data_IF_782370832351
#
_entry.id   IF_782370832351
#
_cell.length_a   1.000
_cell.length_b   1.000
_cell.length_c   1.000
_cell.angle_alpha   90.00
_cell.angle_beta   90.00
_cell.angle_gamma   90.00
#
_symmetry.space_group_name_H-M   'P 1'
#
loop_
_entity.id
_entity.type
_entity.pdbx_description
1 polymer ?
#
# COMPACT_ATOMS: atom_id res chain seq x y z
N UNK A 1 -17.05 -36.74 -26.12
CA UNK A 1 -15.47 -36.03 -24.82
C UNK A 1 -14.48 -37.52 -24.25
N UNK A 2 -13.54 -37.30 -24.77
CA UNK A 2 -13.05 -38.68 -24.11
C UNK A 2 -12.35 -38.84 -22.52
N UNK A 3 -12.60 -39.84 -21.98
CA UNK A 3 -12.32 -40.50 -20.81
C UNK A 3 -10.88 -39.46 -20.31
N UNK A 4 -10.18 -39.37 -20.95
CA UNK A 4 -8.57 -38.15 -21.40
C UNK A 4 -8.80 -36.97 -20.65
N UNK A 5 -9.95 -36.17 -21.73
CA UNK A 5 -10.77 -35.42 -21.72
C UNK A 5 -11.07 -34.36 -20.24
N UNK A 6 -11.88 -35.63 -19.55
CA UNK A 6 -12.72 -35.52 -18.52
C UNK A 6 -11.77 -35.61 -17.13
N UNK A 7 -10.47 -36.61 -17.38
CA UNK A 7 -9.84 -36.45 -16.01
C UNK A 7 -8.93 -35.29 -16.21
N UNK A 8 -8.56 -34.63 -17.08
CA UNK A 8 -7.75 -33.40 -17.44
C UNK A 8 -8.57 -32.23 -16.89
N UNK A 9 -9.88 -32.60 -17.17
CA UNK A 9 -11.02 -31.48 -16.77
C UNK A 9 -11.11 -31.40 -15.24
N UNK A 10 -10.45 -32.50 -14.60
CA UNK A 10 -11.12 -32.65 -13.16
C UNK A 10 -10.30 -31.51 -12.29
N UNK A 11 -11.64 -30.78 -10.94
CA UNK A 11 -10.75 -29.49 -10.31
C UNK A 11 -9.77 -29.93 -9.59
N UNK A 12 -9.79 -31.04 -9.59
CA UNK A 12 -8.02 -31.76 -8.65
C UNK A 12 -6.86 -31.46 -9.53
N UNK A 13 -6.55 -31.39 -10.62
CA UNK A 13 -5.71 -31.34 -11.83
C UNK A 13 -5.90 -29.87 -12.17
N UNK A 14 -6.73 -29.37 -12.38
CA UNK A 14 -6.76 -27.79 -12.54
C UNK A 14 -6.05 -26.41 -11.25
N UNK A 15 -6.47 -27.62 -9.97
CA UNK A 15 -5.89 -26.73 -8.77
C UNK A 15 -4.25 -27.30 -8.55
N UNK A 16 -3.85 -28.29 -8.92
CA UNK A 16 -3.10 -28.74 -9.08
C UNK A 16 -1.61 -28.18 -10.06
N UNK A 17 -2.16 -27.78 -11.22
CA UNK A 17 -1.74 -26.82 -12.18
C UNK A 17 -2.01 -25.47 -12.28
N UNK A 18 -2.66 -24.61 -12.01
CA UNK A 18 -3.20 -23.34 -11.78
C UNK A 18 -2.56 -22.75 -10.30
N UNK A 19 -1.21 -22.16 -10.00
CA UNK A 19 -0.39 -21.63 -9.21
C UNK A 19 -1.53 -20.90 -8.26
N UNK A 20 -2.15 -20.06 -8.89
CA UNK A 20 -3.55 -19.60 -8.27
C UNK A 20 -4.28 -20.29 -7.28
N UNK A 21 -4.06 -21.31 -6.87
CA UNK A 21 -5.02 -22.17 -5.95
C UNK A 21 -3.79 -22.59 -5.15
N UNK A 22 -3.04 -22.60 -5.28
CA UNK A 22 -2.02 -23.10 -4.31
C UNK A 22 -2.23 -22.27 -2.89
N UNK A 23 -1.44 -22.83 -1.53
CA UNK A 23 -1.53 -22.42 -1.17
C UNK A 23 -0.55 -21.40 -0.53
N UNK A 24 -0.31 -20.00 -0.25
CA UNK A 24 0.42 -19.24 -0.58
C UNK A 24 1.74 -19.05 -0.14
N UNK A 25 1.92 -20.10 0.83
CA UNK A 25 3.31 -20.74 1.35
C UNK A 25 4.04 -21.54 0.57
N UNK A 26 3.70 -22.22 -0.32
CA UNK A 26 4.04 -22.71 -1.24
C UNK A 26 4.80 -22.17 -2.50
N UNK A 27 4.32 -20.99 -2.61
CA UNK A 27 4.42 -20.37 -3.73
C UNK A 27 5.14 -19.03 -3.81
N UNK A 28 5.26 -18.90 -1.88
CA UNK A 28 6.32 -18.16 -1.61
C UNK A 28 7.56 -18.87 -1.21
N UNK A 29 7.82 -20.02 -1.13
CA UNK A 29 8.71 -20.78 -0.46
C UNK A 29 9.69 -21.17 -1.53
N UNK A 30 9.99 -21.12 -2.82
CA UNK A 30 11.32 -20.32 -3.48
C UNK A 30 11.79 -19.48 -3.35
N UNK A 31 11.04 -18.17 -3.54
CA UNK A 31 11.66 -16.94 -3.38
C UNK A 31 12.35 -17.01 -1.86
N UNK A 32 11.67 -17.57 -0.75
CA UNK A 32 12.52 -17.59 0.61
C UNK A 32 13.44 -18.30 0.52
N UNK A 33 13.93 -19.35 -0.22
CA UNK A 33 15.00 -20.07 -0.17
C UNK A 33 16.25 -18.90 -1.28
N UNK A 34 15.45 -18.52 -2.55
CA UNK A 34 16.20 -16.59 -2.93
C UNK A 34 16.84 -16.10 -1.67
N UNK A 35 16.03 -15.75 -1.05
CA UNK A 35 16.44 -14.57 -0.27
C UNK A 35 17.28 -15.14 0.96
N UNK A 36 17.31 -15.93 1.47
CA UNK A 36 18.29 -16.59 2.11
C UNK A 36 19.55 -16.96 1.22
N UNK A 37 19.74 -17.19 -0.28
CA UNK A 37 20.61 -17.10 -0.32
C UNK A 37 21.54 -15.81 -0.71
N UNK A 38 20.78 -14.86 -0.86
CA UNK A 38 21.14 -13.29 -0.74
C UNK A 38 21.52 -12.92 0.16
N UNK A 39 20.71 -12.91 1.08
CA UNK A 39 21.25 -12.52 2.85
C UNK A 39 22.57 -13.05 2.64
N UNK A 40 22.77 -13.96 2.64
CA UNK A 40 24.16 -14.97 2.98
C UNK A 40 25.00 -13.97 2.04
N UNK A 41 24.67 -13.81 0.93
CA UNK A 41 25.60 -13.39 0.12
C UNK A 41 25.84 -11.79 0.20
N UNK A 42 25.03 -10.78 0.41
CA UNK A 42 24.92 -9.80 1.64
C UNK A 42 25.30 -10.03 2.65
N UNK A 43 25.30 -10.57 3.31
CA UNK A 43 25.40 -10.60 4.58
C UNK A 43 24.96 -9.84 5.36
N UNK A 44 23.92 -9.89 5.43
CA UNK A 44 22.66 -9.11 5.43
C UNK A 44 21.03 -9.89 5.46
N UNK A 45 20.32 -10.28 6.25
CA UNK A 45 19.33 -10.50 6.78
C UNK A 45 17.92 -9.44 5.90
N UNK A 46 18.52 -8.17 6.07
CA UNK A 46 17.62 -6.69 5.94
C UNK A 46 18.86 -5.99 4.82
N UNK A 47 19.22 -7.12 3.73
CA UNK A 47 19.81 -5.72 2.69
C UNK A 47 18.79 -5.37 1.70
N UNK A 48 17.57 -5.69 1.96
CA UNK A 48 16.33 -4.79 1.00
C UNK A 48 16.56 -3.47 1.58
N UNK A 49 16.39 -3.78 2.75
CA UNK A 49 16.77 -2.30 3.30
C UNK A 49 17.04 -0.98 2.51
N UNK A 50 18.27 -1.34 1.75
CA UNK A 50 18.66 -0.01 1.37
C UNK A 50 18.36 -0.03 -0.68
N UNK A 51 17.45 -0.58 -0.65
CA UNK A 51 16.78 -0.76 -1.94
C UNK A 51 16.31 0.96 -2.32
N UNK A 52 15.94 1.32 -1.08
CA UNK A 52 14.93 2.75 -1.32
C UNK A 52 15.50 3.45 -0.24
N UNK A 53 17.19 3.84 -0.13
CA UNK A 53 17.49 4.64 0.85
C UNK A 53 16.85 5.64 1.35
N UNK A 54 16.07 6.52 0.79
CA UNK A 54 14.86 7.99 1.20
C UNK A 54 13.93 7.08 1.88
N UNK A 55 13.78 5.75 2.27
CA UNK A 55 12.19 5.37 2.71
C UNK A 55 12.82 4.31 3.95
N UNK A 56 12.09 4.14 5.13
CA UNK A 56 12.39 3.41 6.43
C UNK A 56 12.35 1.89 5.61
N UNK A 57 13.25 0.91 5.58
CA UNK A 57 13.21 -0.09 5.56
C UNK A 57 13.22 -0.62 4.25
N UNK A 58 13.33 0.61 2.86
CA UNK A 58 13.08 0.15 2.01
C UNK A 58 11.90 0.46 1.35
N UNK A 59 11.11 0.95 2.05
CA UNK A 59 9.62 0.24 1.82
C UNK A 59 9.10 -0.78 1.96
N UNK A 60 9.55 -1.81 2.67
CA UNK A 60 9.75 -3.22 3.38
C UNK A 60 8.18 -3.02 3.73
N UNK A 61 8.89 -2.51 5.43
CA UNK A 61 7.85 -2.44 6.16
C UNK A 61 7.62 -1.24 7.66
N UNK A 62 7.07 -0.69 7.90
CA UNK A 62 6.75 -0.21 8.83
C UNK A 62 6.67 1.84 8.18
N UNK A 63 6.72 1.92 7.35
CA UNK A 63 6.98 3.36 6.66
C UNK A 63 5.96 4.03 6.43
N UNK A 64 6.44 4.74 7.00
CA UNK A 64 4.62 6.13 7.06
C UNK A 64 4.28 6.47 5.83
N UNK A 65 3.08 6.58 5.59
CA UNK A 65 2.52 7.25 3.72
C UNK A 65 2.45 8.30 4.16
N UNK A 66 2.79 9.22 5.54
CA UNK A 66 2.84 10.48 5.25
C UNK A 66 3.95 10.99 4.80
N UNK A 67 5.34 10.27 5.45
CA UNK A 67 6.46 10.94 5.36
C UNK A 67 7.00 10.52 3.72
N UNK A 68 6.28 9.45 3.45
CA UNK A 68 6.68 9.33 1.53
C UNK A 68 6.08 9.68 1.10
N UNK A 69 4.34 10.76 1.27
CA UNK A 69 4.14 11.23 0.32
C UNK A 69 4.58 12.90 0.66
N UNK A 70 5.29 13.24 1.55
CA UNK A 70 5.89 14.28 2.01
C UNK A 70 7.29 14.45 0.66
N UNK A 71 7.69 13.27 0.18
CA UNK A 71 9.25 13.56 -0.90
C UNK A 71 8.85 13.72 -2.05
N UNK A 72 7.03 13.98 -2.26
CA UNK A 72 6.48 14.08 -3.52
C UNK A 72 6.45 15.61 -3.47
N UNK A 73 6.82 16.31 -4.62
CA UNK A 73 5.96 17.80 -4.64
C UNK A 73 4.60 18.06 -4.53
N UNK A 74 4.30 19.43 -3.81
CA UNK A 74 2.98 19.41 -3.16
C UNK A 74 2.26 19.36 -4.98
N UNK A 75 2.49 20.01 -5.60
CA UNK A 75 1.26 20.19 -7.24
C UNK A 75 1.49 18.66 -7.85
N UNK A 76 2.21 17.27 -7.43
CA UNK A 76 1.93 15.44 -7.58
C UNK A 76 0.98 15.26 -6.61
N UNK A 77 0.49 15.73 -5.29
CA UNK A 77 -0.17 14.76 -4.30
C UNK A 77 -1.34 15.81 -3.89
N UNK A 78 -2.58 14.50 -3.28
CA UNK A 78 -3.43 15.65 -2.76
C UNK A 78 -3.02 15.69 -1.99
N UNK A 79 -3.86 17.43 -1.80
CA UNK A 79 -3.89 17.72 0.20
C UNK A 79 -4.29 16.98 1.24
N UNK A 80 -3.18 17.25 2.06
CA UNK A 80 -3.89 16.39 3.67
C UNK A 80 -2.54 16.56 4.83
N UNK A 81 -3.26 15.79 5.74
CA UNK A 81 -2.22 16.24 7.11
C UNK A 81 -2.48 15.46 8.29
N UNK A 82 -1.41 14.84 8.78
CA UNK A 82 -0.97 13.60 9.50
C UNK A 82 -1.62 14.30 11.11
N UNK A 83 -2.57 13.52 11.57
CA UNK A 83 -3.35 13.59 13.00
C UNK A 83 -2.47 12.60 13.75
N UNK A 84 -1.81 12.79 14.72
CA UNK A 84 -1.62 11.79 15.91
C UNK A 84 -2.23 11.09 16.36
N UNK A 85 -2.33 9.93 16.89
CA UNK A 85 -3.12 9.56 18.39
C UNK A 85 -2.90 9.89 19.67
N UNK A 86 -4.19 10.18 19.81
CA UNK A 86 -4.83 11.07 20.92
C UNK A 86 -4.86 12.22 20.88
N UNK A 87 -5.20 12.92 19.58
CA UNK A 87 -4.83 14.57 18.83
C UNK A 87 -6.93 14.06 19.60
N UNK A 88 -6.94 15.33 20.27
CA UNK A 88 -8.49 15.67 20.82
C UNK A 88 -9.16 15.71 19.03
N UNK A 89 -10.58 15.20 19.19
CA UNK A 89 -11.34 15.83 17.82
C UNK A 89 -11.65 17.07 17.63
N UNK A 90 -12.12 17.77 18.37
CA UNK A 90 -12.09 19.39 18.55
C UNK A 90 -10.50 20.27 17.39
N UNK A 91 -9.73 19.41 17.88
CA UNK A 91 -8.17 20.05 17.46
C UNK A 91 -8.44 19.53 15.63
N UNK A 92 -8.65 18.13 15.38
CA UNK A 92 -8.45 17.72 13.96
C UNK A 92 -9.65 18.35 13.85
N UNK A 93 -10.73 19.01 13.96
CA UNK A 93 -11.72 19.58 13.33
C UNK A 93 -11.24 20.75 12.76
N UNK A 94 -10.24 21.71 13.80
CA UNK A 94 -9.82 23.06 13.57
C UNK A 94 -9.15 23.23 12.20
N UNK A 95 -8.19 21.99 12.34
CA UNK A 95 -7.50 21.09 11.12
C UNK A 95 -7.70 21.11 10.24
N UNK A 96 -8.75 20.70 9.77
CA UNK A 96 -9.89 20.12 9.02
C UNK A 96 -10.10 21.66 8.20
N UNK A 97 -10.87 22.39 8.53
CA UNK A 97 -11.52 23.92 8.79
C UNK A 97 -10.22 24.97 7.84
N UNK A 98 -9.23 24.59 8.84
CA UNK A 98 -8.11 25.60 8.18
C UNK A 98 -7.67 25.12 6.91
N UNK A 99 -7.65 23.98 6.65
CA UNK A 99 -7.18 23.16 5.56
C UNK A 99 -8.18 23.22 3.99
N UNK A 100 -9.35 23.90 4.70
CA UNK A 100 -10.38 23.97 3.68
C UNK A 100 -11.29 22.88 3.15
N UNK A 101 -11.41 21.79 3.24
CA UNK A 101 -11.08 20.32 2.90
C UNK A 101 -13.26 20.45 2.75
N UNK A 102 -13.43 19.86 1.61
CA UNK A 102 -14.90 19.85 1.49
C UNK A 102 -15.29 18.17 1.44
N UNK A 103 -16.16 17.93 1.82
CA UNK A 103 -16.78 16.31 1.48
C UNK A 103 -16.63 16.05 0.50
N UNK A 104 -16.56 15.13 0.30
CA UNK A 104 -16.21 13.79 0.79
C UNK A 104 -14.42 14.02 1.07
N UNK A 105 -14.11 13.56 2.34
CA UNK A 105 -12.51 13.21 2.62
C UNK A 105 -11.99 12.03 3.05
N UNK A 106 -11.11 11.54 2.65
CA UNK A 106 -10.58 10.43 3.22
C UNK A 106 -9.63 10.42 4.17
N UNK A 107 -9.78 9.17 5.07
CA UNK A 107 -9.25 9.05 6.80
C UNK A 107 -8.60 7.82 6.05
N UNK A 108 -7.53 7.73 6.60
CA UNK A 108 -6.75 6.59 6.23
C UNK A 108 -5.15 6.65 7.23
N UNK A 109 -5.19 5.17 8.15
CA UNK A 109 -3.84 4.86 8.55
C UNK A 109 -2.92 5.36 8.05
N UNK A 110 -2.03 5.88 8.99
CA UNK A 110 -0.64 6.19 8.36
C UNK A 110 0.16 4.96 7.72
N UNK A 111 0.67 4.22 9.43
CA UNK A 111 1.44 2.50 9.26
C UNK A 111 0.06 1.79 8.84
N UNK A 112 0.40 0.90 7.80
CA UNK A 112 -1.04 -0.36 7.35
C UNK A 112 -0.80 -0.26 6.07
N UNK A 113 -1.59 -1.79 5.36
CA UNK A 113 -1.56 -1.91 3.74
C UNK A 113 -2.81 -2.40 3.61
N UNK A 114 -3.57 -3.06 2.87
CA UNK A 114 -4.50 -3.58 1.86
C UNK A 114 -5.92 -2.71 2.42
N UNK A 115 -5.36 -1.67 2.24
CA UNK A 115 -7.07 -0.83 2.35
C UNK A 115 -7.61 -0.96 3.85
N UNK A 116 -6.56 -1.16 4.69
CA UNK A 116 -7.37 -1.07 6.49
C UNK A 116 -7.30 0.00 6.73
N UNK A 117 -8.97 0.04 7.00
CA UNK A 117 -9.07 1.31 8.12
C UNK A 117 -9.10 2.53 6.67
N UNK A 118 -9.15 2.67 5.85
CA UNK A 118 -9.31 3.46 4.57
C UNK A 118 -10.53 3.74 4.39
N UNK A 119 -11.45 5.26 4.89
CA UNK A 119 -12.89 5.84 5.15
C UNK A 119 -13.21 6.82 4.07
N UNK A 120 -14.01 6.96 3.37
CA UNK A 120 -14.41 7.79 2.37
C UNK A 120 -15.33 8.47 3.43
N UNK A 121 -15.23 9.50 4.53
CA UNK A 121 -15.91 10.32 5.10
C UNK A 121 -17.11 11.87 4.41
N UNK A 122 -18.07 10.97 4.67
CA UNK A 122 -19.16 11.87 3.69
C UNK A 122 -19.34 13.10 4.66
N UNK A 123 -19.64 12.94 5.99
CA UNK A 123 -20.22 14.02 7.13
C UNK A 123 -19.00 14.11 8.10
N UNK A 124 -19.96 15.15 8.83
CA UNK A 124 -19.26 15.02 10.61
C UNK A 124 -19.09 14.30 11.10
N UNK A 125 -20.40 13.35 11.48
CA UNK A 125 -20.70 12.37 12.15
C UNK A 125 -19.69 10.89 11.95
N UNK A 126 -19.80 10.72 10.45
CA UNK A 126 -19.15 9.78 10.29
C UNK A 126 -17.25 9.34 10.67
N UNK A 127 -16.63 11.39 10.51
CA UNK A 127 -15.45 11.31 10.82
C UNK A 127 -15.13 11.37 12.18
N UNK A 128 -16.43 11.63 13.53
CA UNK A 128 -16.27 11.54 14.43
C UNK A 128 -16.34 10.20 15.10
N UNK A 129 -17.15 9.27 14.29
CA UNK A 129 -17.13 7.83 14.20
C UNK A 129 -15.76 7.21 14.55
N UNK A 130 -15.05 7.73 13.03
CA UNK A 130 -13.70 7.19 13.12
C UNK A 130 -12.74 7.79 14.38
N UNK A 131 -12.89 8.81 14.40
CA UNK A 131 -11.72 9.33 15.46
C UNK A 131 -11.53 8.96 16.34
N UNK A 132 -12.88 8.34 17.27
CA UNK A 132 -13.73 7.78 18.69
C UNK A 132 -12.85 6.18 18.30
N UNK A 133 -12.45 5.38 17.18
CA UNK A 133 -12.09 4.41 16.95
C UNK A 133 -10.76 4.07 17.06
N UNK A 134 -9.97 5.25 16.26
CA UNK A 134 -8.93 5.27 16.44
C UNK A 134 -7.33 5.39 17.07
N UNK A 135 -6.84 4.23 17.37
CA UNK A 135 -6.12 4.40 18.54
C UNK A 135 -4.78 4.03 17.52
N UNK A 136 -4.32 5.15 16.33
CA UNK A 136 -3.71 4.67 15.48
C UNK A 136 -3.06 6.31 15.03
N UNK A 137 -2.21 6.41 14.26
CA UNK A 137 -1.59 7.71 13.66
C UNK A 137 -2.60 7.35 12.48
N UNK A 138 -3.20 8.93 11.98
CA UNK A 138 -4.09 8.75 10.42
C UNK A 138 -3.77 10.12 9.72
N UNK A 139 -4.04 9.51 8.31
CA UNK A 139 -3.57 10.96 7.44
C UNK A 139 -5.37 11.18 7.63
N UNK A 140 -5.71 12.66 7.21
CA UNK A 140 -6.72 13.68 6.66
C UNK A 140 -5.89 13.91 5.28
N UNK A 141 -6.96 13.32 4.01
CA UNK A 141 -6.55 13.91 2.60
C UNK A 141 -7.65 13.81 1.82
N UNK A 142 -7.61 15.41 1.12
CA UNK A 142 -8.81 15.37 0.13
C UNK A 142 -9.05 13.93 -0.69
N UNK A 143 -10.24 13.99 -0.82
CA UNK A 143 -10.90 13.26 -1.95
C UNK A 143 -10.68 13.44 -3.18
N UNK A 144 -9.52 13.02 -4.00
CA UNK A 144 -9.50 12.80 -5.55
C UNK A 144 -10.43 12.15 -6.25
N UNK A 145 -11.59 13.01 -7.30
CA UNK A 145 -12.37 12.62 -7.75
C UNK A 145 -12.18 12.47 -9.59
N UNK A 146 -11.10 11.70 -9.52
CA UNK A 146 -10.44 11.17 -10.84
C UNK A 146 -11.47 10.07 -11.51
N UNK A 147 -11.23 10.06 -13.28
CA UNK A 147 -12.77 8.93 -13.58
C UNK A 147 -10.97 8.07 -13.73
N UNK A 148 -10.44 8.03 -13.27
CA UNK A 148 -9.24 6.70 -13.87
C UNK A 148 -8.02 6.60 -12.69
N UNK A 149 -7.96 5.63 -12.07
CA UNK A 149 -6.93 5.30 -10.99
C UNK A 149 -5.59 4.31 -12.03
N UNK A 150 -4.45 4.14 -12.00
CA UNK A 150 -3.57 3.87 -12.14
C UNK A 150 -2.67 2.93 -11.33
N UNK A 151 -1.95 2.20 -11.55
CA UNK A 151 -0.99 2.04 -10.46
C UNK A 151 0.18 1.70 -11.50
N UNK A 152 1.33 2.49 -11.22
CA UNK A 152 2.50 2.19 -11.64
C UNK A 152 3.42 1.61 -11.18
N UNK A 153 4.51 0.57 -11.86
CA UNK A 153 5.38 -0.32 -11.29
C UNK A 153 7.14 0.37 -12.06
N UNK A 154 7.63 0.91 -11.70
CA UNK A 154 9.20 1.66 -11.78
C UNK A 154 9.57 1.35 -11.11
N UNK A 155 11.02 0.39 -12.22
CA UNK A 155 12.27 -0.07 -12.00
C UNK A 155 13.16 0.49 -12.61
N UNK A 156 14.38 1.01 -11.62
CA UNK A 156 15.83 1.47 -12.04
C UNK A 156 17.04 1.06 -11.64
N UNK A 157 17.85 0.75 -12.10
CA UNK A 157 19.40 0.12 -11.74
C UNK A 157 19.96 1.05 -11.22
N UNK A 158 20.67 1.10 -10.43
CA UNK A 158 21.56 1.91 -9.69
C UNK A 158 22.52 2.97 -10.95
N UNK A 159 23.17 2.14 -12.23
CA UNK A 159 23.67 2.85 -13.18
C UNK A 159 23.29 3.06 -14.32
N UNK A 160 21.60 3.00 -14.50
CA UNK A 160 20.94 3.75 -15.33
C UNK A 160 20.04 5.13 -14.89
N UNK A 161 20.63 5.86 -16.07
CA UNK A 161 19.61 7.31 -16.25
C UNK A 161 18.50 7.14 -15.71
N UNK A 162 17.69 6.24 -16.04
CA UNK A 162 15.93 6.09 -16.15
C UNK A 162 15.83 4.90 -16.01
N UNK A 163 14.57 4.57 -15.79
CA UNK A 163 13.99 3.65 -15.06
C UNK A 163 13.09 2.38 -16.62
N UNK A 164 12.69 2.05 -16.19
CA UNK A 164 11.51 1.10 -16.51
C UNK A 164 9.92 0.61 -15.80
N UNK A 165 9.00 1.78 -16.76
CA UNK A 165 7.67 1.58 -16.27
C UNK A 165 6.38 0.64 -16.62
N UNK A 166 5.86 0.15 -15.99
CA UNK A 166 5.13 -1.04 -16.55
C UNK A 166 3.52 -0.30 -15.68
N UNK A 167 2.67 -0.01 -16.80
CA UNK A 167 1.62 0.57 -16.03
C UNK A 167 0.19 -1.15 -15.76
N UNK A 168 -0.23 -1.22 -14.94
CA UNK A 168 -1.54 -2.13 -14.73
C UNK A 168 -2.49 -1.09 -14.61
N UNK A 169 -3.62 -0.75 -15.58
CA UNK A 169 -4.87 -0.74 -14.92
C UNK A 169 -5.74 -1.76 -14.34
N UNK A 170 -6.30 -1.19 -13.58
CA UNK A 170 -7.10 -1.85 -12.71
C UNK A 170 -8.49 -2.16 -14.25
#
# INVERSE_FOLDING_TARGET
MTLVDRFLRSNFLIKLRSWEYWPFGIVQAPIFIYWLWLSAKARSFLFFSASNPGILTGGMFGESKFEVLNKIPDEYKPKGFLVKHGTPSHEVWQQIESAGFNYPIIFKPDLGERGWMVKKIKSKEEAEQYIAKCNWDFIVQEYVHLPLEFSVFYSRHPNQSSGKECRQSP
#
